data_IF_742504519910
#
_entry.id   IF_742504519910
#
_cell.length_a   1.000
_cell.length_b   1.000
_cell.length_c   1.000
_cell.angle_alpha   90.00
_cell.angle_beta   90.00
_cell.angle_gamma   90.00
#
_symmetry.space_group_name_H-M   'P 1'
#
loop_
_entity.id
_entity.type
_entity.pdbx_description
1 polymer ?
#
# COMPACT_ATOMS: atom_id res chain seq x y z
N UNK A 1 50.60 -34.09 7.31
CA UNK A 1 50.57 -33.66 8.64
C UNK A 1 50.29 -32.10 8.36
N UNK A 2 50.88 -31.41 7.66
CA UNK A 2 50.70 -29.89 7.71
C UNK A 2 49.92 -29.25 6.67
N UNK A 3 49.40 -30.19 5.52
CA UNK A 3 48.51 -29.84 4.13
C UNK A 3 47.33 -29.29 5.04
N UNK A 4 46.78 -30.60 6.10
CA UNK A 4 45.23 -30.53 6.39
C UNK A 4 45.26 -28.96 7.44
N UNK A 5 46.26 -28.90 7.85
CA UNK A 5 46.25 -27.70 9.05
C UNK A 5 45.89 -26.33 8.15
N UNK A 6 47.10 -26.44 6.87
CA UNK A 6 47.00 -25.12 6.27
C UNK A 6 45.28 -24.96 5.35
N UNK A 7 44.60 -26.41 4.79
CA UNK A 7 43.57 -26.22 4.74
C UNK A 7 42.22 -25.68 5.55
N UNK A 8 42.70 -26.52 6.76
CA UNK A 8 41.65 -26.33 8.23
C UNK A 8 41.33 -24.45 8.34
N UNK A 9 42.98 -24.09 8.23
CA UNK A 9 43.30 -22.71 8.47
C UNK A 9 42.51 -21.99 7.43
N UNK A 10 42.40 -22.00 6.40
CA UNK A 10 41.69 -22.01 4.91
C UNK A 10 40.17 -21.89 4.81
N UNK A 11 39.64 -22.79 5.65
CA UNK A 11 38.23 -23.16 5.78
C UNK A 11 37.97 -21.94 6.66
N UNK A 12 38.68 -21.91 8.11
CA UNK A 12 38.01 -20.89 9.13
C UNK A 12 38.24 -19.82 8.57
N UNK A 13 39.59 -18.98 7.61
CA UNK A 13 38.92 -17.73 7.13
C UNK A 13 38.05 -17.66 5.93
N UNK A 14 37.50 -18.89 5.57
CA UNK A 14 35.90 -18.70 4.57
C UNK A 14 34.95 -18.04 5.36
N UNK A 15 35.07 -18.71 6.50
CA UNK A 15 33.71 -19.25 7.49
C UNK A 15 33.71 -17.68 8.17
N UNK A 16 34.82 -17.38 8.58
CA UNK A 16 34.98 -15.85 9.13
C UNK A 16 34.34 -14.75 8.03
N UNK A 17 34.63 -14.98 6.98
CA UNK A 17 34.26 -14.10 5.86
C UNK A 17 32.65 -14.00 5.43
N UNK A 18 32.63 -15.51 5.53
CA UNK A 18 31.09 -15.84 5.95
C UNK A 18 30.10 -14.84 6.58
N UNK A 19 30.57 -15.44 7.55
CA UNK A 19 29.59 -14.65 9.19
C UNK A 19 29.94 -13.16 8.59
N UNK A 20 31.21 -12.26 8.27
CA UNK A 20 31.17 -10.88 8.08
C UNK A 20 30.39 -10.32 7.05
N UNK A 21 30.34 -10.98 5.80
CA UNK A 21 29.22 -10.34 4.78
C UNK A 21 28.02 -11.45 4.67
N UNK A 22 27.79 -12.12 5.23
CA UNK A 22 26.09 -12.32 5.20
C UNK A 22 24.89 -11.54 5.53
N UNK A 23 25.15 -10.95 6.95
CA UNK A 23 24.25 -9.71 7.43
C UNK A 23 24.22 -8.50 6.38
N UNK A 24 25.53 -8.31 6.07
CA UNK A 24 25.68 -7.27 5.03
C UNK A 24 24.76 -7.21 3.59
N UNK A 25 25.11 -9.04 3.08
CA UNK A 25 23.72 -9.44 1.95
C UNK A 25 22.84 -9.00 2.43
N UNK A 26 22.10 -10.27 3.31
CA UNK A 26 20.70 -9.91 3.48
C UNK A 26 19.78 -8.43 4.19
N UNK A 27 20.47 -7.62 4.52
CA UNK A 27 19.92 -6.54 5.23
C UNK A 27 20.04 -5.75 3.64
N UNK A 28 20.96 -5.89 2.29
CA UNK A 28 20.44 -5.21 1.22
C UNK A 28 19.53 -5.28 0.04
N UNK A 29 19.11 -6.93 0.21
CA UNK A 29 18.31 -7.95 0.05
C UNK A 29 16.84 -7.35 0.43
N UNK A 30 16.69 -6.87 1.53
CA UNK A 30 15.38 -6.40 3.05
C UNK A 30 15.56 -5.24 2.34
N UNK A 31 16.75 -4.23 1.88
CA UNK A 31 16.10 -2.72 1.58
C UNK A 31 15.42 -2.92 -0.09
N UNK A 32 16.24 -3.28 -0.71
CA UNK A 32 15.51 -3.47 -1.99
C UNK A 32 14.07 -4.10 -2.21
N UNK A 33 13.81 -5.16 -1.37
CA UNK A 33 12.30 -5.30 -1.63
C UNK A 33 11.09 -4.41 -0.50
N UNK A 34 11.98 -3.79 0.18
CA UNK A 34 10.84 -2.71 0.32
C UNK A 34 11.06 -1.04 -0.16
N UNK A 35 11.92 -1.26 -0.85
CA UNK A 35 11.83 0.26 -1.82
C UNK A 35 10.55 -0.42 -3.23
N UNK A 36 11.02 -1.66 -3.85
CA UNK A 36 10.15 -1.67 -4.60
C UNK A 36 8.53 -2.15 -3.90
N UNK A 37 8.14 -2.57 -2.29
CA UNK A 37 6.87 -2.41 -2.11
C UNK A 37 6.84 -1.15 -1.58
N UNK A 38 7.48 -0.36 -1.24
CA UNK A 38 6.85 1.27 -1.29
C UNK A 38 6.59 1.92 -2.32
N UNK A 39 7.47 1.46 -3.38
CA UNK A 39 7.35 1.96 -4.72
C UNK A 39 5.12 1.88 -5.04
N UNK A 40 5.19 0.69 -4.85
CA UNK A 40 3.47 0.26 -5.33
C UNK A 40 2.58 0.90 -4.30
N UNK A 41 3.15 0.67 -2.52
CA UNK A 41 2.35 1.57 -2.11
C UNK A 41 1.80 3.19 -2.70
N UNK A 42 3.57 3.72 -2.97
CA UNK A 42 3.12 5.21 -3.58
C UNK A 42 2.12 5.17 -4.94
N UNK A 43 2.33 4.26 -5.89
CA UNK A 43 1.13 4.09 -6.68
C UNK A 43 0.15 4.00 -6.57
N UNK A 44 -0.29 3.52 -6.25
CA UNK A 44 -1.70 2.93 -5.27
C UNK A 44 -1.97 4.34 -4.81
N UNK A 45 -1.80 5.13 -3.77
CA UNK A 45 -2.05 6.13 -2.82
C UNK A 45 -2.33 7.33 -4.36
N UNK A 46 -1.39 7.21 -5.33
CA UNK A 46 -1.65 8.23 -6.18
C UNK A 46 -2.49 8.32 -6.63
N UNK A 47 -2.87 6.82 -7.46
CA UNK A 47 -3.92 6.56 -8.21
C UNK A 47 -5.32 6.57 -7.27
N UNK A 48 -5.36 6.29 -5.76
CA UNK A 48 -6.28 6.72 -4.59
C UNK A 48 -6.81 7.84 -5.00
N UNK A 49 -5.59 8.26 -4.69
CA UNK A 49 -5.91 10.45 -4.52
C UNK A 49 -6.29 11.16 -6.28
N UNK A 50 -6.00 10.54 -6.77
CA UNK A 50 -6.56 11.07 -8.57
C UNK A 50 -7.89 10.77 -8.44
N UNK A 51 -8.58 9.80 -8.04
CA UNK A 51 -9.61 9.22 -8.23
C UNK A 51 -10.67 9.80 -7.32
N UNK A 52 -9.85 10.46 -5.97
CA UNK A 52 -10.80 11.18 -4.86
C UNK A 52 -11.20 12.36 -5.46
N UNK A 53 -9.69 12.96 -6.33
CA UNK A 53 -9.89 14.41 -6.49
C UNK A 53 -10.81 14.27 -8.06
N UNK A 54 -11.14 13.50 -9.01
CA UNK A 54 -11.82 13.47 -9.16
C UNK A 54 -13.34 12.86 -8.94
N UNK A 55 -13.25 12.71 -8.06
CA UNK A 55 -14.97 12.87 -7.05
C UNK A 55 -15.19 14.22 -6.80
N UNK A 56 -14.77 14.61 -6.04
CA UNK A 56 -14.58 16.18 -5.38
C UNK A 56 -14.85 17.10 -6.68
N UNK A 57 -14.36 17.31 -7.41
CA UNK A 57 -14.70 17.96 -8.79
C UNK A 57 -16.06 17.94 -9.50
N UNK A 58 -16.54 16.42 -9.66
CA UNK A 58 -17.64 16.15 -10.04
C UNK A 58 -18.44 16.67 -8.66
N UNK A 59 -18.68 16.02 -8.01
CA UNK A 59 -19.42 16.78 -6.61
C UNK A 59 -19.45 18.09 -6.85
N UNK A 60 -18.36 19.17 -7.03
CA UNK A 60 -18.49 20.42 -6.86
C UNK A 60 -19.08 21.06 -7.94
N UNK A 61 -19.14 20.51 -9.44
CA UNK A 61 -19.54 21.17 -10.45
C UNK A 61 -20.77 20.28 -10.91
N UNK A 62 -21.58 19.13 -10.73
CA UNK A 62 -22.76 18.91 -11.04
C UNK A 62 -23.68 18.88 -9.63
N UNK A 63 -24.49 20.36 -10.18
CA UNK A 63 -25.80 19.99 -9.29
C UNK A 63 -26.02 18.83 -8.89
N UNK A 64 -26.75 18.20 -9.88
CA UNK A 64 -27.56 16.88 -9.82
C UNK A 64 -26.80 15.79 -8.95
N UNK A 65 -25.44 15.64 -9.03
CA UNK A 65 -24.59 14.89 -8.15
C UNK A 65 -24.52 15.13 -6.84
N UNK A 66 -24.70 16.33 -6.39
CA UNK A 66 -24.39 16.98 -5.51
C UNK A 66 -26.00 16.59 -4.66
N UNK A 67 -26.99 16.72 -5.34
CA UNK A 67 -28.39 16.62 -4.93
C UNK A 67 -28.43 14.91 -4.36
N UNK A 68 -28.08 14.03 -5.34
CA UNK A 68 -27.60 12.61 -5.33
C UNK A 68 -26.94 12.07 -3.67
N UNK A 69 -26.15 12.49 -3.70
CA UNK A 69 -25.28 12.47 -2.35
C UNK A 69 -26.13 13.06 -1.15
N UNK A 70 -26.50 14.61 -1.26
CA UNK A 70 -27.63 14.64 0.03
C UNK A 70 -28.20 13.60 0.01
N UNK A 71 -28.93 13.33 -0.59
CA UNK A 71 -30.35 12.29 -0.39
C UNK A 71 -29.88 11.43 -0.15
N UNK A 72 -28.88 10.89 -0.10
CA UNK A 72 -28.14 9.41 0.25
C UNK A 72 -27.69 9.64 1.94
N UNK A 73 -26.91 10.16 1.92
CA UNK A 73 -26.04 11.02 3.45
C UNK A 73 -26.92 11.32 4.35
N UNK A 74 -27.61 12.27 3.94
CA UNK A 74 -28.80 12.87 4.94
C UNK A 74 -30.04 12.59 4.91
N UNK A 75 -30.59 11.75 3.67
CA UNK A 75 -32.11 11.19 3.90
C UNK A 75 -33.14 12.52 3.82
N UNK A 76 -32.26 13.47 3.42
CA UNK A 76 -33.28 14.63 2.93
C UNK A 76 -34.11 14.30 1.42
N UNK A 77 -35.21 14.85 0.74
CA UNK A 77 -36.03 14.91 -0.43
C UNK A 77 -36.60 16.00 -0.63
N UNK A 78 -36.73 16.09 -1.73
CA UNK A 78 -37.00 17.66 -2.58
C UNK A 78 -38.85 18.02 -1.68
N UNK A 79 -38.54 19.75 -1.72
CA UNK A 79 -39.99 19.57 -1.26
C UNK A 79 -40.90 19.24 -1.71
N UNK A 80 -41.93 18.81 -1.10
CA UNK A 80 -42.98 18.15 -2.40
C UNK A 80 -42.83 16.78 -2.56
N UNK A 81 -42.07 16.12 -2.21
CA UNK A 81 -41.92 14.63 -2.32
C UNK A 81 -42.02 13.61 -1.01
N UNK A 82 -42.80 12.44 -1.02
CA UNK A 82 -43.07 11.92 -0.01
C UNK A 82 -42.24 10.93 0.48
N UNK A 83 -41.95 10.10 2.03
CA UNK A 83 -40.57 9.10 1.46
C UNK A 83 -41.74 8.45 1.88
N UNK A 84 -41.75 6.62 1.44
CA UNK A 84 -42.22 5.96 1.81
C UNK A 84 -41.51 4.46 1.91
N UNK A 85 -41.81 4.56 3.65
CA UNK A 85 -40.98 3.21 4.18
C UNK A 85 -41.68 1.88 3.92
N UNK A 86 -41.63 1.24 3.40
CA UNK A 86 -42.04 -0.16 2.91
C UNK A 86 -41.43 -0.54 4.77
N UNK A 87 -42.50 -1.31 5.39
CA UNK A 87 -41.97 -2.65 6.53
C UNK A 87 -42.41 -3.52 5.78
N UNK A 88 -41.53 -5.02 5.73
CA UNK A 88 -41.73 -5.86 5.73
C UNK A 88 -41.86 -6.88 6.85
N UNK A 89 -43.44 -7.55 7.15
CA UNK A 89 -44.04 -8.23 8.09
C UNK A 89 -43.27 -9.39 8.25
#
# INVERSE_FOLDING_TARGET
>A
MLKSKKVFWFVGIIFILLILFLPGYTKYQDLKDRIGELGLEIDNAKLENNTLEGEISRIQEDPVYQEEIIRQKLGVVRKGEVVYKIESE
#
